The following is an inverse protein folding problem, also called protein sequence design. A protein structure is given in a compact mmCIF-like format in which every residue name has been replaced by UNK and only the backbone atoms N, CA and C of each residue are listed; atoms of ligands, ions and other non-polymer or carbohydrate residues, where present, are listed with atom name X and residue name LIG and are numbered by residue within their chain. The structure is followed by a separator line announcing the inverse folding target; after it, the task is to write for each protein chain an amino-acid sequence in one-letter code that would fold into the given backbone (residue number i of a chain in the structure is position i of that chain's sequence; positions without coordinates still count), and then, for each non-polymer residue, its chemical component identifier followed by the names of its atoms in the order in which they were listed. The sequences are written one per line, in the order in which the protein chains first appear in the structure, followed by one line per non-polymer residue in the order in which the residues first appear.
data_IF_012813399508
#
_entry.id   IF_012813399508
#
_cell.length_a   1.000
_cell.length_b   1.000
_cell.length_c   1.000
_cell.angle_alpha   90.00
_cell.angle_beta   90.00
_cell.angle_gamma   90.00
#
_symmetry.space_group_name_H-M   'P 1'
#
loop_
_entity.id
_entity.type
_entity.pdbx_description
1 polymer ?
#
# COMPACT_ATOMS: atom_id res chain seq x y z
N UNK A 1 0.37 5.26 0.85
CA UNK A 1 -0.79 4.09 -0.11
C UNK A 1 0.12 2.89 -0.24
N UNK A 2 -0.42 2.26 -1.17
CA UNK A 2 0.41 0.80 -0.90
C UNK A 2 0.61 0.54 -2.88
N UNK A 3 1.61 -0.36 -2.81
CA UNK A 3 1.73 -1.17 -4.12
C UNK A 3 1.21 -2.68 -3.72
N UNK A 4 0.93 -3.04 -4.92
CA UNK A 4 0.48 -3.95 -5.57
C UNK A 4 0.91 -4.77 -6.28
N UNK A 5 1.37 -5.97 -6.30
CA UNK A 5 2.06 -7.02 -7.25
C UNK A 5 0.69 -7.23 -8.52
N UNK A 6 0.67 -6.43 -9.91
CA UNK A 6 -0.17 -7.00 -11.14
C UNK A 6 0.00 -8.49 -11.28
N UNK A 7 0.48 -9.34 -10.88
CA UNK A 7 0.53 -10.43 -11.41
C UNK A 7 -0.14 -11.11 -10.32
N UNK A 8 -0.58 -10.94 -8.84
CA UNK A 8 -1.17 -11.14 -7.75
C UNK A 8 -1.81 -10.47 -6.75
N UNK A 9 -2.64 -9.11 -7.57
CA UNK A 9 -2.91 -8.38 -6.82
C UNK A 9 -3.98 -8.28 -5.53
N UNK A 10 -4.21 -9.78 -5.39
CA UNK A 10 -4.84 -9.69 -4.44
C UNK A 10 -5.66 -8.63 -3.29
N UNK A 11 -7.00 -8.18 -4.27
CA UNK A 11 -7.40 -6.67 -4.08
C UNK A 11 -8.03 -6.69 -2.30
N UNK A 12 -8.80 -7.52 -1.30
CA UNK A 12 -9.35 -7.97 -0.72
C UNK A 12 -7.97 -7.88 0.71
N UNK A 13 -6.93 -8.24 0.49
CA UNK A 13 -5.66 -7.77 1.09
C UNK A 13 -5.18 -6.67 1.26
N UNK A 14 -5.21 -6.25 -0.18
CA UNK A 14 -4.87 -4.52 0.29
C UNK A 14 -5.68 -3.53 0.64
N UNK A 15 -6.98 -4.25 -0.02
CA UNK A 15 -7.79 -3.52 1.05
C UNK A 15 -8.14 -3.39 2.41
N UNK A 16 -7.48 -4.26 3.04
CA UNK A 16 -8.20 -4.71 4.15
C UNK A 16 -6.95 -3.67 5.20
N UNK A 17 -5.73 -3.64 4.42
CA UNK A 17 -4.25 -2.86 4.70
C UNK A 17 -4.24 -1.34 4.84
N UNK A 18 -5.10 -0.86 3.54
CA UNK A 18 -5.84 0.89 3.60
C UNK A 18 -6.40 0.62 4.61
N UNK A 19 -7.63 0.00 4.62
CA UNK A 19 -8.49 -0.07 6.29
C UNK A 19 -8.05 0.07 7.28
N UNK A 20 -7.20 -0.52 7.24
CA UNK A 20 -6.30 -0.31 8.97
C UNK A 20 -5.45 0.91 8.52
N UNK A 21 -5.11 1.13 7.97
CA UNK A 21 -3.94 2.52 7.50
C UNK A 21 -4.73 3.78 8.17
N UNK A 22 -5.73 3.95 7.47
CA UNK A 22 -6.93 5.03 7.29
C UNK A 22 -7.16 5.13 8.69
N UNK A 23 -7.26 4.37 9.68
CA UNK A 23 -7.29 4.64 10.75
C UNK A 23 -6.65 5.86 11.73
N UNK A 24 -5.39 5.73 11.20
CA UNK A 24 -4.27 6.23 11.89
C UNK A 24 -3.72 7.43 11.06
N UNK A 25 -3.83 7.27 9.91
CA UNK A 25 -3.04 8.81 8.95
C UNK A 25 -3.82 8.34 7.58
N UNK A 26 -3.84 9.52 7.44
CA UNK A 26 -4.72 9.98 5.67
C UNK A 26 -3.86 9.34 4.52
N UNK A 27 -4.82 9.02 3.76
CA UNK A 27 -4.74 7.89 2.66
C UNK A 27 -4.07 9.05 1.19
N UNK A 28 -3.40 8.65 0.65
CA UNK A 28 -2.86 9.51 -0.74
C UNK A 28 -4.46 9.75 -1.11
N UNK A 29 -4.50 11.23 -1.78
CA UNK A 29 -5.32 11.48 -2.79
C UNK A 29 -4.27 11.17 -3.85
N UNK A 30 -5.77 10.50 -5.22
CA UNK A 30 -5.01 10.67 -6.56
C UNK A 30 -4.64 11.70 -7.29
N UNK A 31 -3.49 11.98 -8.23
CA UNK A 31 -2.84 13.13 -8.84
C UNK A 31 -4.09 13.44 -10.02
N UNK A 32 -3.72 14.59 -10.33
CA UNK A 32 -4.91 15.09 -11.55
C UNK A 32 -5.47 13.66 -12.83
N UNK A 33 -4.74 13.31 -12.85
CA UNK A 33 -4.82 11.79 -13.90
C UNK A 33 -5.84 10.55 -13.27
N UNK A 34 -6.14 10.96 -12.04
CA UNK A 34 -6.59 9.97 -11.31
C UNK A 34 -5.74 9.14 -10.69
N UNK A 35 -3.89 8.89 -10.36
CA UNK A 35 -2.84 7.97 -10.58
C UNK A 35 -2.48 8.30 -9.49
N UNK A 36 -1.37 7.31 -8.78
CA UNK A 36 -0.63 7.64 -7.61
C UNK A 36 0.66 7.67 -8.71
N UNK A 37 2.05 8.25 -8.46
CA UNK A 37 3.04 8.38 -8.93
C UNK A 37 3.50 7.87 -10.99
N UNK A 38 2.32 7.90 -11.49
CA UNK A 38 2.05 7.66 -13.04
C UNK A 38 1.37 6.51 -12.87
N UNK A 39 0.60 5.78 -11.77
CA UNK A 39 -0.21 4.49 -12.00
C UNK A 39 -1.52 5.05 -11.75
N UNK A 40 -2.61 4.20 -12.57
CA UNK A 40 -3.67 4.28 -12.15
C UNK A 40 -3.96 3.42 -10.79
N UNK A 41 -5.38 4.40 -10.11
CA UNK A 41 -5.36 3.45 -9.01
C UNK A 41 -6.35 2.35 -9.12
N UNK A 42 -5.82 1.42 -8.34
CA UNK A 42 -7.07 0.02 -8.48
C UNK A 42 -8.22 0.23 -7.35
N UNK A 43 -7.74 0.93 -6.33
CA UNK A 43 -8.77 0.92 -5.40
C UNK A 43 -8.31 2.26 -4.72
N UNK A 44 -9.06 2.74 -3.54
CA UNK A 44 -8.86 3.86 -2.78
C UNK A 44 -6.96 3.71 -2.40
N UNK A 45 -6.02 4.40 -2.72
CA UNK A 45 -4.84 4.91 -2.17
C UNK A 45 -3.92 3.09 -2.65
N UNK A 46 -4.35 2.42 -3.30
CA UNK A 46 -3.88 1.13 -4.10
C UNK A 46 -3.82 1.89 -5.22
N UNK A 47 -1.93 1.23 -5.61
CA UNK A 47 -1.46 1.12 -7.13
C UNK A 47 -0.86 -0.30 -7.47
N UNK A 48 -1.03 -0.66 -8.53
CA UNK A 48 -0.37 -1.88 -8.93
C UNK A 48 0.75 -1.87 -9.81
N UNK A 49 1.81 -3.08 -9.30
CA UNK A 49 3.31 -3.04 -10.35
C UNK A 49 3.67 -4.13 -10.86
N UNK A 50 3.89 -4.74 -12.15
CA UNK A 50 4.56 -5.87 -12.45
C UNK A 50 5.94 -5.66 -11.73
N UNK A 51 6.25 -6.50 -10.06
CA UNK A 51 7.15 -6.27 -9.47
C UNK A 51 8.29 -7.05 -9.58
N UNK A 52 8.01 -8.44 -10.34
CA UNK A 52 8.97 -9.54 -11.12
C UNK A 52 9.74 -8.40 -12.12
N UNK A 53 9.02 -7.64 -12.86
CA UNK A 53 9.88 -7.32 -13.92
C UNK A 53 10.71 -6.08 -13.89
N UNK A 54 10.33 -5.45 -12.69
CA UNK A 54 10.74 -4.12 -12.27
C UNK A 54 12.33 -4.39 -10.92
N UNK A 55 12.49 -5.44 -10.36
CA UNK A 55 12.85 -6.46 -9.76
C UNK A 55 12.91 -5.52 -8.18
N UNK A 56 11.25 -5.46 -7.91
CA UNK A 56 10.92 -4.93 -6.78
C UNK A 56 11.14 -5.93 -5.52
N UNK A 57 11.38 -6.02 -4.65
CA UNK A 57 11.29 -6.54 -3.33
C UNK A 57 10.43 -7.49 -3.21
N UNK A 58 9.15 -7.07 -3.09
CA UNK A 58 8.16 -7.54 -3.21
C UNK A 58 7.71 -8.79 -4.30
N UNK A 59 8.58 -8.73 -5.40
CA UNK A 59 8.42 -9.54 -6.70
C UNK A 59 9.49 -10.96 -6.18
N UNK A 60 10.30 -10.59 -5.16
CA UNK A 60 11.52 -11.57 -5.03
C UNK A 60 10.74 -13.15 -4.40
N UNK A 61 10.17 -12.74 -4.16
CA UNK A 61 9.49 -14.33 -3.60
C UNK A 61 8.14 -14.72 -4.48
N UNK A 62 7.46 -15.89 -4.72
CA UNK A 62 6.30 -16.84 -4.95
C UNK A 62 5.46 -16.55 -3.91
N UNK A 63 5.61 -15.44 -2.60
CA UNK A 63 4.61 -15.18 -1.41
C UNK A 63 3.17 -15.06 -2.54
N UNK A 64 2.37 -15.28 -1.91
CA UNK A 64 0.50 -14.84 -2.59
C UNK A 64 0.71 -13.79 -2.10
N UNK A 65 0.35 -13.32 -0.77
CA UNK A 65 0.12 -11.99 -0.56
C UNK A 65 1.53 -10.92 -0.21
N UNK A 66 1.43 -9.63 -1.27
CA UNK A 66 2.79 -9.02 -0.63
C UNK A 66 2.13 -7.60 -0.94
N UNK A 67 3.03 -6.84 -0.25
CA UNK A 67 2.75 -5.27 -0.59
C UNK A 67 3.72 -4.58 -0.53
N UNK A 68 4.01 -3.28 -0.91
CA UNK A 68 4.69 -2.28 -0.65
C UNK A 68 4.22 -1.04 0.23
N UNK A 69 4.07 -1.00 1.37
CA UNK A 69 3.43 0.78 1.60
C UNK A 69 4.53 1.93 1.85
N UNK A 70 4.27 2.63 1.02
CA UNK A 70 5.09 4.09 1.25
C UNK A 70 4.06 4.89 1.91
N UNK A 71 5.00 5.84 3.02
CA UNK A 71 4.57 6.65 3.88
C UNK A 71 4.58 7.96 3.23
N UNK A 72 4.55 9.10 3.82
CA UNK A 72 4.76 10.54 3.27
C UNK A 72 5.20 11.10 4.93
N UNK A 73 6.79 10.97 4.84
CA UNK A 73 7.21 11.45 5.87
C UNK A 73 7.12 13.58 5.81
N UNK A 74 7.40 13.56 4.90
CA UNK A 74 7.81 15.01 4.80
C UNK A 74 6.43 15.85 4.03
N UNK A 75 5.03 15.46 4.57
CA UNK A 75 4.10 16.09 4.82
C UNK A 75 3.37 16.88 6.13
N UNK A 76 3.39 18.14 6.10
CA UNK A 76 3.41 18.87 7.35
C UNK A 76 1.77 18.14 8.21
N UNK A 77 1.08 16.88 7.63
CA UNK A 77 0.25 16.67 8.24
C UNK A 77 0.25 15.09 8.53
N UNK A 78 1.47 14.99 8.99
CA UNK A 78 2.18 13.77 9.63
C UNK A 78 3.27 14.25 10.90
N UNK A 79 3.80 12.67 11.61
CA UNK A 79 4.36 12.80 12.17
C UNK A 79 5.27 11.59 12.55
N UNK A 80 6.70 11.32 12.91
CA UNK A 80 7.44 9.78 13.19
C UNK A 80 6.55 8.72 13.78
N UNK A 81 6.02 9.25 14.79
CA UNK A 81 4.87 8.65 15.21
C UNK A 81 4.17 7.68 14.54
N UNK A 82 3.26 8.68 14.23
CA UNK A 82 2.08 8.79 12.92
C UNK A 82 2.75 7.90 12.03
N UNK A 83 3.88 7.94 11.72
CA UNK A 83 4.29 7.32 10.13
C UNK A 83 4.33 6.07 11.01
N UNK A 84 5.52 5.86 12.01
CA UNK A 84 5.38 4.04 12.68
C UNK A 84 4.27 3.54 12.75
N UNK A 85 2.95 4.37 13.27
CA UNK A 85 2.03 3.96 13.22
C UNK A 85 1.30 2.69 12.26
N UNK A 86 1.50 3.70 11.08
CA UNK A 86 1.01 3.20 9.68
C UNK A 86 1.48 2.03 9.27
N UNK A 87 2.64 1.95 9.52
CA UNK A 87 3.24 0.95 9.26
C UNK A 87 3.00 -0.22 10.26
N UNK A 88 2.88 -0.17 11.23
CA UNK A 88 1.90 -0.84 11.98
C UNK A 88 0.62 -1.68 11.96
N UNK A 89 0.28 -0.55 11.77
CA UNK A 89 -1.57 -0.89 11.14
C UNK A 89 -1.45 -1.90 9.74
N UNK A 90 -0.69 -1.46 8.48
CA UNK A 90 -0.35 -2.18 7.62
C UNK A 90 0.12 -3.58 7.62
N UNK A 91 0.69 -3.92 8.87
CA UNK A 91 1.29 -5.33 8.99
C UNK A 91 0.09 -6.28 9.61
N UNK A 92 -0.84 -5.43 10.79
CA UNK A 92 -2.03 -5.70 11.41
C UNK A 92 -3.03 -6.36 10.16
N UNK A 93 -3.46 -4.84 9.37
CA UNK A 93 -5.02 -5.18 8.85
C UNK A 93 -4.15 -6.49 7.83
N UNK A 94 -3.04 -6.55 7.45
CA UNK A 94 -2.85 -7.55 6.40
C UNK A 94 -3.41 -9.07 6.97
N UNK A 95 -2.29 -8.82 8.09
CA UNK A 95 -2.20 -10.01 8.83
C UNK A 95 -4.25 -10.56 8.92
N UNK A 96 -4.69 -9.60 9.81
CA UNK A 96 -5.64 -9.82 10.30
C UNK A 96 -7.08 -10.48 8.91
N UNK A 97 -6.66 -10.06 7.83
CA UNK A 97 -7.25 -10.58 6.55
C UNK A 97 -6.93 -11.92 6.16
N UNK A 98 -6.03 -12.64 6.25
CA UNK A 98 -5.19 -13.98 6.04
C UNK A 98 -5.32 -15.11 6.65
N UNK A 99 -5.32 -14.52 8.07
CA UNK A 99 -5.48 -15.30 9.28
C UNK A 99 -6.87 -15.84 9.43
#
# INVERSE_FOLDING_TARGET
YTVGDSARPEPGFQGAIIRSVKKVTHIAPPDADGGIIGEKLQQEGVINYDARKHSLCMGMTDARFVTTTEVYPDSPRVTDENCTDAQVAAVCGGLEEIS
#
